data_IF_572314254942
#
_entry.id   IF_572314254942
#
_cell.length_a   1.000
_cell.length_b   1.000
_cell.length_c   1.000
_cell.angle_alpha   90.00
_cell.angle_beta   90.00
_cell.angle_gamma   90.00
#
_symmetry.space_group_name_H-M   'P 1'
#
loop_
_entity.id
_entity.type
_entity.pdbx_description
1 polymer ?
#
# COMPACT_ATOMS: atom_id res chain seq x y z
N UNK A 1 11.39 -5.00 -9.40
CA UNK A 1 10.86 -5.95 -9.18
C UNK A 1 10.97 -6.86 -7.84
N UNK A 2 10.57 -6.82 -6.40
CA UNK A 2 11.39 -7.59 -5.46
C UNK A 2 10.63 -9.29 -5.45
N UNK A 3 11.74 -9.72 -5.02
CA UNK A 3 11.94 -11.56 -4.86
C UNK A 3 12.36 -12.19 -3.27
N UNK A 4 11.00 -13.09 -2.67
CA UNK A 4 11.27 -13.66 -1.95
C UNK A 4 10.56 -14.82 -1.67
N UNK A 5 11.63 -16.16 -0.97
CA UNK A 5 10.58 -17.23 -0.85
C UNK A 5 9.70 -17.86 -1.91
N UNK A 6 10.24 -17.89 -3.20
CA UNK A 6 9.48 -18.36 -4.43
C UNK A 6 8.12 -17.50 -4.75
N UNK A 7 8.33 -16.18 -4.18
CA UNK A 7 7.33 -14.86 -4.59
C UNK A 7 7.89 -14.29 -5.49
N UNK A 8 7.24 -12.95 -5.60
CA UNK A 8 7.72 -12.02 -6.35
C UNK A 8 6.56 -10.53 -6.20
N UNK A 9 7.05 -9.23 -6.15
CA UNK A 9 6.27 -8.44 -5.54
C UNK A 9 6.29 -7.43 -6.50
N UNK A 10 5.46 -6.11 -6.65
CA UNK A 10 6.08 -5.16 -7.69
C UNK A 10 4.68 -4.12 -7.62
N UNK A 11 4.85 -2.96 -7.69
CA UNK A 11 3.84 -1.85 -7.81
C UNK A 11 3.93 -1.37 -9.01
N UNK A 12 2.51 -0.75 -9.65
CA UNK A 12 2.33 -0.50 -10.93
C UNK A 12 1.85 0.95 -10.98
N UNK A 13 2.53 1.86 -11.72
CA UNK A 13 1.67 3.16 -11.53
C UNK A 13 1.43 3.23 -13.20
N UNK A 14 0.25 3.94 -13.42
CA UNK A 14 0.25 4.33 -14.90
C UNK A 14 0.52 3.18 -15.93
N UNK A 15 0.43 1.71 -15.77
CA UNK A 15 0.87 0.60 -16.41
C UNK A 15 2.31 0.62 -16.62
N UNK A 16 2.67 1.21 -15.66
CA UNK A 16 4.47 0.96 -15.67
C UNK A 16 5.21 0.36 -14.18
N UNK A 17 6.10 -0.39 -14.31
CA UNK A 17 6.68 -0.78 -13.05
C UNK A 17 7.36 0.40 -12.38
N UNK A 18 6.91 0.51 -10.80
CA UNK A 18 7.46 1.67 -10.63
C UNK A 18 9.02 1.16 -10.26
N UNK A 19 10.53 2.11 -10.04
CA UNK A 19 11.63 1.43 -8.78
C UNK A 19 11.79 1.16 -7.99
N UNK A 20 12.37 0.27 -7.57
CA UNK A 20 12.68 -0.05 -6.14
C UNK A 20 13.85 0.23 -5.51
N UNK A 21 13.99 0.91 -4.68
CA UNK A 21 15.51 1.96 -3.78
C UNK A 21 15.74 1.00 -2.29
N UNK A 22 17.04 0.91 -2.27
CA UNK A 22 17.15 0.11 -0.47
C UNK A 22 16.37 -0.69 -0.62
N UNK A 23 16.77 -1.65 -1.14
CA UNK A 23 16.02 -2.90 -0.72
C UNK A 23 16.94 -3.63 0.32
N UNK A 24 16.09 -4.06 1.31
CA UNK A 24 16.73 -4.84 2.44
C UNK A 24 15.77 -5.73 2.70
N UNK A 25 16.67 -7.08 3.33
CA UNK A 25 15.96 -8.19 3.75
C UNK A 25 15.86 -8.75 4.94
N UNK A 26 14.75 -8.91 5.70
CA UNK A 26 14.71 -9.74 6.77
C UNK A 26 14.40 -10.59 7.01
N UNK A 27 15.56 -11.79 7.04
CA UNK A 27 15.80 -13.21 7.11
C UNK A 27 14.48 -13.56 8.02
N UNK A 28 14.64 -13.09 9.47
CA UNK A 28 14.48 -13.95 10.58
C UNK A 28 12.70 -13.18 10.50
N UNK A 29 11.99 -12.10 10.02
CA UNK A 29 10.50 -11.88 9.51
C UNK A 29 10.37 -12.38 8.17
N UNK A 30 10.84 -13.01 7.44
CA UNK A 30 10.82 -13.53 6.32
C UNK A 30 10.21 -12.32 5.27
N UNK A 31 10.77 -10.92 5.01
CA UNK A 31 9.93 -9.59 4.55
C UNK A 31 11.03 -9.15 3.94
N UNK A 32 10.61 -8.91 2.99
CA UNK A 32 11.94 -7.68 2.12
C UNK A 32 10.57 -6.47 2.07
N UNK A 33 11.70 -5.66 2.30
CA UNK A 33 11.37 -4.01 2.15
C UNK A 33 11.98 -3.07 1.07
N UNK A 34 11.53 -1.93 0.68
CA UNK A 34 12.55 -1.09 -0.35
C UNK A 34 11.57 0.13 -0.02
N UNK A 35 11.93 1.03 -1.20
CA UNK A 35 11.49 2.75 -0.89
C UNK A 35 11.07 2.69 -2.53
N UNK A 36 10.05 3.13 -2.69
CA UNK A 36 9.36 3.39 -4.01
C UNK A 36 8.93 5.05 -3.98
N UNK A 37 9.31 5.72 -5.20
CA UNK A 37 8.41 6.96 -5.49
C UNK A 37 6.72 6.89 -5.67
N UNK A 38 6.35 7.88 -4.74
CA UNK A 38 4.71 8.10 -5.13
C UNK A 38 3.99 9.12 -4.88
N UNK A 39 3.60 9.78 -5.96
CA UNK A 39 2.87 11.26 -5.99
C UNK A 39 1.27 11.21 -5.56
N UNK A 40 0.94 12.20 -4.65
CA UNK A 40 -0.75 12.33 -3.85
C UNK A 40 -2.21 11.88 -4.95
N UNK A 41 -2.46 11.03 -4.83
CA UNK A 41 -3.66 11.21 -5.80
C UNK A 41 -3.35 10.24 -7.19
N UNK A 42 -2.01 9.88 -7.46
CA UNK A 42 -1.95 8.74 -8.08
C UNK A 42 -2.39 7.50 -8.10
N UNK A 43 -3.15 6.78 -8.76
CA UNK A 43 -3.43 5.51 -8.75
C UNK A 43 -2.32 4.52 -8.86
N UNK A 44 -2.36 3.42 -7.96
CA UNK A 44 -1.26 2.29 -7.99
C UNK A 44 -2.24 1.14 -8.32
N UNK A 45 -1.54 -0.07 -8.58
CA UNK A 45 -1.73 -1.82 -8.62
C UNK A 45 -0.50 -2.27 -7.96
N UNK A 46 -0.92 -3.27 -6.98
CA UNK A 46 -0.28 -4.14 -6.46
C UNK A 46 -0.01 -5.39 -7.01
N UNK A 47 0.94 -5.53 -7.66
CA UNK A 47 1.54 -7.07 -8.08
C UNK A 47 2.27 -8.04 -7.11
N UNK A 48 1.54 -9.18 -7.60
CA UNK A 48 2.25 -10.37 -6.92
C UNK A 48 2.08 -11.61 -7.79
N UNK A 49 3.41 -12.48 -7.79
CA UNK A 49 3.50 -13.69 -8.60
C UNK A 49 3.80 -14.81 -7.48
N UNK A 50 3.52 -15.79 -7.65
CA UNK A 50 4.08 -17.69 -7.45
C UNK A 50 4.63 -18.13 -8.43
N UNK A 51 5.63 -18.30 -8.16
CA UNK A 51 6.69 -18.79 -9.36
C UNK A 51 6.59 -20.47 -9.12
N UNK A 52 5.56 -21.16 -8.56
CA UNK A 52 5.36 -22.26 -8.43
C UNK A 52 5.59 -23.44 -7.50
N UNK A 53 5.07 -22.83 -5.94
CA UNK A 53 5.14 -23.02 -4.51
C UNK A 53 4.12 -24.44 -4.70
N UNK A 54 3.18 -24.68 -5.75
CA UNK A 54 2.33 -25.85 -5.48
C UNK A 54 1.39 -25.80 -4.73
N UNK A 55 1.32 -24.92 -3.54
CA UNK A 55 1.00 -24.76 -2.14
C UNK A 55 -0.43 -23.52 -2.39
N UNK A 56 -1.54 -23.85 -2.14
CA UNK A 56 -2.58 -22.63 -2.18
C UNK A 56 -2.22 -21.30 -1.55
N UNK A 57 -2.24 -20.48 -1.93
CA UNK A 57 -1.85 -19.17 -0.99
C UNK A 57 -3.35 -18.02 -0.66
N UNK A 58 -3.04 -17.33 -0.05
CA UNK A 58 -4.19 -15.78 -0.15
C UNK A 58 -3.35 -15.11 0.02
N UNK A 59 -3.49 -13.99 -0.33
CA UNK A 59 -3.04 -12.73 -0.08
C UNK A 59 -3.89 -11.63 0.52
N UNK A 60 -3.15 -10.67 1.54
CA UNK A 60 -3.74 -9.61 2.37
C UNK A 60 -2.95 -8.00 2.05
N UNK A 61 -3.44 -7.07 1.53
CA UNK A 61 -2.63 -5.81 1.51
C UNK A 61 -3.03 -4.97 2.66
N UNK A 62 -2.34 -4.22 3.27
CA UNK A 62 -2.27 -3.27 4.28
C UNK A 62 -1.70 -1.53 3.55
N UNK A 63 -2.67 -1.15 3.46
CA UNK A 63 -2.50 0.25 2.91
C UNK A 63 -2.84 1.49 4.06
N UNK A 64 -1.34 2.01 4.18
CA UNK A 64 -1.09 3.25 5.24
C UNK A 64 -2.21 2.13 6.61
N UNK A 65 -1.75 0.89 6.98
CA UNK A 65 -2.82 0.75 8.12
C UNK A 65 -3.96 -0.01 7.79
N UNK A 66 -4.65 0.40 6.65
CA UNK A 66 -5.30 -0.22 6.28
C UNK A 66 -5.76 -1.58 5.82
N UNK A 67 -5.95 -2.72 6.41
CA UNK A 67 -5.96 -4.05 5.60
C UNK A 67 -7.27 -4.40 4.54
N UNK A 68 -6.68 -4.54 3.12
CA UNK A 68 -8.02 -5.10 2.26
C UNK A 68 -7.40 -6.32 1.77
N UNK A 69 -8.28 -7.78 1.68
CA UNK A 69 -8.18 -8.41 0.97
C UNK A 69 -7.91 -8.80 -0.08
N UNK A 70 -6.62 -9.13 -0.50
CA UNK A 70 -6.01 -9.57 -2.10
C UNK A 70 -6.91 -10.84 -2.37
N UNK A 71 -6.00 -11.75 -3.36
CA UNK A 71 -6.63 -12.44 -4.18
C UNK A 71 -5.88 -14.12 -3.50
N UNK A 72 -6.44 -15.12 -4.00
CA UNK A 72 -5.83 -16.50 -3.81
C UNK A 72 -5.20 -17.07 -5.28
N UNK A 73 -4.20 -17.37 -5.25
CA UNK A 73 -3.66 -17.85 -6.02
C UNK A 73 -2.59 -19.35 -5.56
N UNK A 74 -3.29 -20.56 -6.63
CA UNK A 74 -3.62 -21.97 -6.18
C UNK A 74 -2.31 -22.75 -6.61
N UNK A 75 -1.02 -22.15 -6.43
CA UNK A 75 0.16 -23.13 -6.21
C UNK A 75 1.29 -22.39 -7.16
N UNK A 76 0.56 -21.71 -8.16
CA UNK A 76 1.02 -20.59 -9.29
C UNK A 76 0.38 -19.36 -9.72
N UNK A 77 1.55 -18.54 -10.79
CA UNK A 77 0.16 -17.80 -11.24
C UNK A 77 1.00 -16.19 -10.67
N UNK A 78 0.05 -14.99 -11.64
CA UNK A 78 0.04 -13.63 -11.00
C UNK A 78 -1.39 -13.51 -10.80
N UNK A 79 -1.33 -11.95 -9.78
CA UNK A 79 -2.24 -11.83 -9.01
C UNK A 79 -2.05 -10.14 -9.05
N UNK A 80 -3.22 -9.17 -9.17
CA UNK A 80 -3.20 -8.02 -8.52
C UNK A 80 -4.22 -7.35 -8.06
N UNK A 81 -4.34 -6.40 -7.64
CA UNK A 81 -5.25 -5.69 -7.08
C UNK A 81 -5.44 -4.06 -6.92
N UNK A 82 -5.86 -3.42 -7.58
CA UNK A 82 -5.87 -2.38 -7.67
C UNK A 82 -6.98 -0.72 -6.82
N UNK A 83 -7.86 -1.56 -6.00
CA UNK A 83 -8.63 -1.23 -5.57
C UNK A 83 -9.95 -1.89 -4.60
N UNK A 84 -10.66 -1.50 -3.28
CA UNK A 84 -11.14 -1.79 -2.47
C UNK A 84 -12.55 -1.67 -3.16
N UNK A 85 -13.83 -3.52 -3.36
CA UNK A 85 -14.84 -3.46 -3.76
C UNK A 85 -15.70 -2.22 -2.71
N UNK A 86 -16.82 -1.56 -3.25
CA UNK A 86 -17.85 -0.34 -2.72
C UNK A 86 -19.15 -1.51 -2.63
N UNK A 87 -18.83 -1.59 -3.89
CA UNK A 87 -20.75 -2.82 -4.23
C UNK A 87 -19.92 -3.96 -5.06
N UNK A 88 -21.29 -4.69 -5.80
CA UNK A 88 -21.51 -5.42 -6.34
C UNK A 88 -20.26 -5.46 -7.86
N UNK A 89 -20.68 -3.74 -8.32
CA UNK A 89 -20.72 -3.65 -9.44
C UNK A 89 -19.48 -2.31 -9.55
N UNK A 90 -18.85 -2.22 -8.00
CA UNK A 90 -17.93 -1.09 -8.08
C UNK A 90 -17.03 -0.74 -6.67
N UNK A 91 -16.20 -0.62 -7.39
CA UNK A 91 -14.73 -0.37 -6.43
C UNK A 91 -14.07 0.86 -6.37
N UNK A 92 -13.44 1.44 -5.35
CA UNK A 92 -12.86 2.34 -5.67
C UNK A 92 -10.81 1.96 -5.63
N UNK A 93 -10.63 2.70 -6.34
CA UNK A 93 -8.91 2.41 -6.77
C UNK A 93 -7.89 2.98 -5.64
N UNK A 94 -6.71 2.15 -5.50
CA UNK A 94 -5.87 2.61 -4.51
C UNK A 94 -5.17 4.22 -5.25
N UNK A 95 -4.70 5.03 -4.26
CA UNK A 95 -4.52 5.94 -4.34
C UNK A 95 -3.12 6.35 -3.50
N UNK A 96 -1.84 6.68 -4.14
CA UNK A 96 -0.66 7.58 -2.56
C UNK A 96 -1.54 8.36 -2.00
N UNK A 97 -1.31 8.43 -0.75
CA UNK A 97 -1.45 9.60 0.33
C UNK A 97 -0.71 10.81 0.13
N UNK A 98 -0.71 12.02 0.48
CA UNK A 98 0.37 12.67 0.97
C UNK A 98 1.13 12.31 2.57
N UNK A 99 1.79 12.23 2.26
CA UNK A 99 2.96 11.47 4.21
C UNK A 99 3.45 12.96 4.31
N UNK A 100 3.05 13.10 5.50
CA UNK A 100 3.81 14.33 6.26
C UNK A 100 4.95 13.92 6.54
N UNK A 101 6.18 14.74 6.80
CA UNK A 101 7.55 13.95 7.23
C UNK A 101 7.75 14.63 8.52
N UNK A 102 6.62 15.88 9.02
CA UNK A 102 6.62 16.60 10.43
C UNK A 102 6.34 15.66 11.38
N UNK A 103 7.20 15.08 12.14
CA UNK A 103 7.36 14.70 13.68
C UNK A 103 6.54 15.24 14.61
N UNK A 104 5.41 15.72 15.03
CA UNK A 104 4.77 16.19 15.74
C UNK A 104 4.20 14.99 16.84
N UNK A 105 4.41 14.82 17.77
CA UNK A 105 4.15 14.04 18.69
C UNK A 105 2.81 13.89 19.04
N UNK A 106 1.73 12.85 18.88
CA UNK A 106 1.05 12.70 19.92
C UNK A 106 -0.11 11.14 19.09
N UNK A 107 -0.03 10.24 18.09
CA UNK A 107 -0.79 9.53 17.71
C UNK A 107 -0.06 8.27 17.47
N UNK A 108 0.28 7.19 18.24
CA UNK A 108 1.43 6.56 18.46
C UNK A 108 0.88 4.95 17.30
N UNK A 109 -0.24 4.88 17.16
CA UNK A 109 -0.29 3.07 16.32
C UNK A 109 -0.52 3.29 15.03
N UNK A 110 -1.23 4.45 14.07
CA UNK A 110 -1.51 4.30 12.85
C UNK A 110 -0.55 5.16 11.66
N UNK A 111 0.26 6.22 12.69
CA UNK A 111 1.38 6.89 12.16
C UNK A 111 2.52 6.25 11.84
N UNK A 112 2.49 4.88 12.01
CA UNK A 112 3.91 4.20 11.96
C UNK A 112 3.65 3.45 10.64
N UNK A 113 2.73 3.55 10.10
CA UNK A 113 2.51 2.42 8.49
C UNK A 113 2.07 3.90 7.82
N UNK A 114 1.79 5.09 7.89
CA UNK A 114 1.80 5.98 6.85
C UNK A 114 3.16 5.93 5.98
N UNK A 115 2.08 5.92 4.49
CA UNK A 115 3.43 5.84 3.70
C UNK A 115 3.47 4.29 3.68
N UNK A 116 3.11 3.77 3.80
CA UNK A 116 3.44 1.94 3.53
C UNK A 116 2.37 1.15 2.88
N UNK A 117 2.72 0.44 2.32
CA UNK A 117 2.41 -0.70 1.33
C UNK A 117 2.43 -2.16 1.74
N UNK A 118 1.67 -2.97 2.13
CA UNK A 118 2.60 -3.70 3.17
C UNK A 118 1.65 -4.98 1.85
N UNK A 119 2.56 -5.99 1.53
CA UNK A 119 1.46 -7.27 0.90
C UNK A 119 2.06 -8.55 1.63
N UNK A 120 1.06 -9.45 2.46
CA UNK A 120 1.31 -10.36 3.17
C UNK A 120 0.53 -11.57 2.90
N UNK A 121 1.87 -12.45 2.11
CA UNK A 121 1.13 -13.68 1.76
C UNK A 121 1.62 -15.08 2.88
N UNK A 122 -0.28 -15.91 2.81
CA UNK A 122 -0.25 -16.91 3.36
C UNK A 122 -0.33 -18.29 3.03
N UNK A 123 -0.08 -19.49 3.71
CA UNK A 123 0.21 -20.28 2.85
C UNK A 123 -0.95 -21.21 3.80
N UNK A 124 -1.70 -21.40 2.68
CA UNK A 124 -3.32 -22.53 3.36
C UNK A 124 -3.62 -23.88 2.39
N UNK A 125 -4.83 -24.38 2.71
CA UNK A 125 -5.35 -25.66 2.81
C UNK A 125 -6.84 -24.90 2.70
N UNK A 126 -7.45 -25.04 1.03
CA UNK A 126 -8.91 -24.62 1.09
C UNK A 126 -9.96 -26.20 1.63
N UNK A 127 -10.90 -25.74 2.59
CA UNK A 127 -11.65 -26.07 3.32
C UNK A 127 -13.07 -27.12 3.06
N UNK A 128 -13.88 -25.53 2.36
CA UNK A 128 -15.01 -25.41 1.77
C UNK A 128 -15.46 -24.21 1.03
N UNK A 129 -16.54 -24.58 0.05
CA UNK A 129 -16.90 -22.83 -0.60
C UNK A 129 -17.45 -22.23 0.68
N UNK A 130 -17.52 -21.25 0.56
CA UNK A 130 -18.41 -20.18 1.55
C UNK A 130 -18.74 -19.15 0.15
N UNK A 131 -19.93 -18.49 1.29
CA UNK A 131 -20.21 -16.84 0.53
C UNK A 131 -18.86 -15.79 0.26
N UNK A 132 -19.38 -14.84 -0.73
CA UNK A 132 -18.76 -13.99 -0.98
C UNK A 132 -18.09 -13.17 0.60
N UNK A 133 -17.15 -12.32 0.95
CA UNK A 133 -16.89 -11.71 2.27
C UNK A 133 -18.27 -10.38 1.90
N UNK A 134 -18.52 -10.30 3.15
CA UNK A 134 -18.60 -8.89 3.02
C UNK A 134 -18.39 -7.48 2.51
N UNK A 135 -19.24 -7.15 1.87
CA UNK A 135 -18.47 -5.54 1.61
C UNK A 135 -18.17 -4.83 2.69
N UNK A 136 -16.31 -4.27 2.60
CA UNK A 136 -15.69 -3.51 3.28
C UNK A 136 -16.00 -2.34 4.00
N UNK A 137 -16.79 -1.93 4.94
CA UNK A 137 -16.86 -0.30 5.06
C UNK A 137 -15.81 0.26 5.17
N UNK A 138 -16.01 1.28 4.25
CA UNK A 138 -14.65 2.46 3.87
C UNK A 138 -15.02 3.38 5.42
N UNK A 139 -13.84 3.02 6.37
CA UNK A 139 -14.08 4.12 6.86
C UNK A 139 -14.54 5.22 6.88
N UNK A 140 -15.99 5.63 6.90
CA UNK A 140 -16.72 7.44 6.58
C UNK A 140 -15.74 8.14 7.96
N UNK A 141 -15.42 8.77 7.43
CA UNK A 141 -14.22 9.89 8.19
C UNK A 141 -14.30 9.85 9.74
N UNK A 142 -13.44 9.51 10.49
CA UNK A 142 -13.04 10.57 11.20
C UNK A 142 -11.43 9.72 11.91
N UNK A 143 -10.26 9.94 11.61
CA UNK A 143 -8.96 9.21 11.78
C UNK A 143 -7.90 10.32 12.34
N UNK A 144 -8.66 11.53 13.45
CA UNK A 144 -7.65 12.78 13.47
C UNK A 144 -7.99 12.92 12.04
N UNK A 145 -7.18 14.28 11.99
CA UNK A 145 -7.24 15.39 10.77
C UNK A 145 -7.06 14.73 9.37
N UNK A 146 -7.11 12.96 9.48
CA UNK A 146 -7.04 12.02 7.45
C UNK A 146 -8.24 11.14 7.95
N UNK A 147 -8.90 11.28 6.71
CA UNK A 147 -9.85 11.03 6.19
C UNK A 147 -9.52 8.91 5.95
N UNK A 148 -10.16 8.32 6.21
CA UNK A 148 -9.73 7.04 5.76
C UNK A 148 -10.30 6.95 4.06
N UNK A 149 -11.27 7.94 3.70
CA UNK A 149 -11.78 8.21 2.50
C UNK A 149 -10.73 8.58 1.57
N UNK A 150 -9.72 9.22 2.05
CA UNK A 150 -8.72 9.23 1.00
C UNK A 150 -7.56 8.64 0.69
N UNK A 151 -7.63 7.41 1.42
CA UNK A 151 -6.52 5.94 0.62
C UNK A 151 -7.29 5.52 -0.90
N UNK A 152 -8.30 6.29 -0.88
CA UNK A 152 -9.10 5.42 -2.45
C UNK A 152 -9.76 6.68 -3.58
N UNK A 153 -9.18 6.31 -4.46
CA UNK A 153 -9.98 7.21 -5.51
C UNK A 153 -11.47 7.36 -5.35
N UNK A 154 -12.00 8.09 -6.78
CA UNK A 154 -13.70 8.03 -7.03
C UNK A 154 -13.79 7.03 -7.24
N UNK A 155 -15.05 6.77 -6.60
CA UNK A 155 -15.71 5.16 -6.78
C UNK A 155 -16.24 5.08 -8.40
N UNK A 156 -15.50 3.65 -8.94
CA UNK A 156 -15.19 3.46 -10.42
C UNK A 156 -15.96 1.83 -10.82
N UNK A 157 -16.80 1.79 -11.87
CA UNK A 157 -17.10 0.10 -12.01
C UNK A 157 -16.50 -0.60 -12.16
N UNK A 158 -16.46 -1.91 -11.02
CA UNK A 158 -16.27 -3.36 -11.15
C UNK A 158 -16.57 -4.08 -11.91
N UNK A 159 -15.60 -5.56 -12.10
CA UNK A 159 -16.31 -6.29 -12.60
C UNK A 159 -17.07 -6.86 -11.57
N UNK A 160 -18.26 -7.64 -11.68
CA UNK A 160 -19.14 -8.35 -10.67
C UNK A 160 -18.21 -9.38 -10.01
N UNK A 161 -18.55 -9.26 -8.45
CA UNK A 161 -17.84 -10.21 -7.90
C UNK A 161 -18.51 -11.67 -7.67
N UNK A 162 -17.35 -12.30 -7.85
CA UNK A 162 -17.86 -13.94 -7.44
C UNK A 162 -18.68 -14.16 -6.55
N UNK A 163 -19.73 -14.58 -6.58
CA UNK A 163 -20.74 -15.15 -5.34
C UNK A 163 -20.28 -16.16 -4.21
N UNK A 164 -19.12 -16.72 -4.73
CA UNK A 164 -18.96 -17.24 -3.46
C UNK A 164 -16.84 -17.02 -3.25
N UNK A 165 -16.15 -17.73 -2.20
CA UNK A 165 -14.93 -17.46 -1.73
C UNK A 165 -14.79 -18.90 -0.91
N UNK A 166 -13.83 -18.72 -0.88
CA UNK A 166 -13.15 -20.32 0.07
C UNK A 166 -12.79 -20.10 1.61
N UNK A 167 -13.23 -20.96 2.68
CA UNK A 167 -13.10 -20.98 3.81
C UNK A 167 -11.60 -22.07 3.55
N UNK A 168 -10.31 -21.58 4.62
CA UNK A 168 -9.00 -21.69 4.77
C UNK A 168 -8.36 -21.77 6.20
N UNK A 169 -7.90 -23.18 5.71
CA UNK A 169 -7.23 -23.57 7.25
C UNK A 169 -5.61 -23.59 6.68
N UNK A 170 -4.68 -22.93 7.91
CA UNK A 170 -2.71 -22.98 7.56
C UNK A 170 -2.75 -23.92 7.23
N UNK A 171 -1.65 -24.37 6.07
CA UNK A 171 -0.77 -25.68 5.25
C UNK A 171 -0.24 -25.72 6.14
N UNK A 172 -0.26 -27.58 6.17
CA UNK A 172 0.84 -28.09 7.13
C UNK A 172 -0.19 -28.81 8.31
N UNK A 173 -1.34 -28.38 8.95
CA UNK A 173 -1.83 -28.52 10.15
C UNK A 173 -2.96 -29.68 10.06
N UNK A 174 -2.57 -30.71 10.18
CA UNK A 174 -3.82 -31.97 10.41
C UNK A 174 -4.57 -31.87 11.66
N UNK A 175 -5.30 -31.33 12.34
CA UNK A 175 -6.02 -31.32 13.28
C UNK A 175 -7.07 -29.79 13.53
N UNK A 176 -7.85 -30.36 14.76
CA UNK A 176 -9.22 -29.21 14.70
C UNK A 176 -9.06 -27.73 15.61
N UNK A 177 -7.32 -27.79 15.22
CA UNK A 177 -7.25 -25.96 15.84
C UNK A 177 -6.95 -25.29 14.67
N UNK A 178 -8.38 -24.47 14.94
CA UNK A 178 -7.79 -23.30 14.07
C UNK A 178 -7.97 -22.09 13.81
N UNK A 179 -6.64 -22.58 14.18
CA UNK A 179 -5.37 -21.26 13.77
C UNK A 179 -5.20 -20.55 12.85
N UNK A 180 -5.57 -19.04 12.52
CA UNK A 180 -5.54 -18.39 11.23
C UNK A 180 -4.17 -18.61 11.38
N UNK A 181 -3.87 -18.73 9.33
CA UNK A 181 -2.51 -19.04 9.08
C UNK A 181 -1.96 -17.71 8.64
N UNK A 182 -0.58 -17.99 9.38
CA UNK A 182 1.01 -17.21 9.60
C UNK A 182 0.98 -16.76 8.12
N UNK A 183 1.89 -15.42 8.15
CA UNK A 183 2.35 -15.15 7.20
C UNK A 183 3.73 -15.90 6.65
N UNK A 184 3.94 -16.23 5.48
CA UNK A 184 4.78 -16.99 5.17
C UNK A 184 5.32 -16.25 4.59
N UNK A 185 5.74 -15.25 4.14
CA UNK A 185 6.37 -13.86 3.31
C UNK A 185 5.50 -12.81 3.21
N UNK A 186 6.30 -11.68 3.25
CA UNK A 186 5.57 -10.06 3.44
C UNK A 186 6.82 -9.23 2.37
N UNK A 187 6.31 -8.67 1.45
CA UNK A 187 7.11 -7.02 0.76
C UNK A 187 6.31 -5.78 1.43
N UNK A 188 7.09 -5.12 1.33
CA UNK A 188 6.94 -3.76 2.12
C UNK A 188 7.29 -2.62 1.31
N UNK A 189 6.52 -2.25 0.85
CA UNK A 189 7.14 -0.95 -0.55
C UNK A 189 7.02 0.64 0.73
N UNK A 190 7.71 1.43 0.76
CA UNK A 190 7.49 2.48 1.73
C UNK A 190 7.87 3.86 0.89
N UNK A 191 6.26 3.95 0.42
CA UNK A 191 6.36 5.47 -0.64
C UNK A 191 6.47 6.65 -0.28
N UNK A 192 7.14 7.34 -0.76
CA UNK A 192 7.21 9.31 -0.54
C UNK A 192 7.60 9.59 -1.61
N UNK A 193 7.31 10.87 -1.84
CA UNK A 193 7.52 11.75 -3.18
C UNK A 193 8.81 12.06 -3.43
N UNK A 194 9.33 12.24 -4.81
CA UNK A 194 10.48 12.31 -5.43
C UNK A 194 11.39 12.94 -4.81
N UNK A 195 10.82 14.20 -4.82
CA UNK A 195 11.66 15.37 -3.31
C UNK A 195 12.40 15.12 -2.55
N UNK A 196 11.47 14.04 -1.66
CA UNK A 196 11.70 13.65 -0.46
C UNK A 196 13.02 12.37 -0.54
N UNK A 197 13.03 11.57 -1.45
CA UNK A 197 13.87 10.28 -1.89
C UNK A 197 14.72 11.24 -2.32
N UNK A 198 15.06 12.25 -3.15
CA UNK A 198 15.92 13.12 -3.86
C UNK A 198 16.79 13.55 -2.67
N UNK A 199 15.84 14.22 -1.20
CA UNK A 199 16.31 14.90 -0.53
C UNK A 199 17.30 13.98 0.61
N UNK A 200 16.58 12.43 0.72
CA UNK A 200 17.07 11.55 1.48
C UNK A 200 18.34 10.90 0.91
N UNK A 201 18.77 11.44 -0.44
CA UNK A 201 19.65 10.87 -1.05
C UNK A 201 19.51 9.12 -1.64
N UNK A 202 18.03 8.83 -1.59
CA UNK A 202 17.70 7.43 -1.85
C UNK A 202 17.57 6.98 -3.29
N UNK A 203 17.45 8.46 -4.12
CA UNK A 203 17.52 8.52 -5.42
C UNK A 203 18.43 9.65 -5.98
N UNK A 204 19.02 9.38 -7.41
CA UNK A 204 19.50 10.30 -7.57
C UNK A 204 19.01 11.97 -8.14
N UNK A 205 19.49 12.68 -7.45
CA UNK A 205 18.70 14.02 -7.84
C UNK A 205 18.86 14.58 -8.62
N UNK A 206 17.42 14.87 -9.83
CA UNK A 206 17.43 15.48 -10.62
C UNK A 206 18.18 16.67 -10.85
N UNK A 207 18.71 16.66 -12.36
CA UNK A 207 19.91 17.82 -12.36
C UNK A 207 19.42 19.23 -12.98
N UNK A 208 17.70 18.75 -13.54
CA UNK A 208 16.78 19.82 -13.55
C UNK A 208 15.79 20.33 -12.54
N UNK A 209 16.23 21.56 -11.62
CA UNK A 209 15.53 22.11 -10.78
C UNK A 209 14.96 23.15 -11.92
N UNK A 210 13.60 23.76 -12.43
CA UNK A 210 13.23 24.75 -12.57
C UNK A 210 13.81 25.91 -11.49
N UNK A 211 14.13 27.05 -11.46
CA UNK A 211 15.09 27.94 -10.66
C UNK A 211 13.50 28.39 -9.49
N UNK A 212 13.65 27.50 -8.46
CA UNK A 212 13.00 28.09 -7.28
C UNK A 212 12.76 29.60 -7.12
N UNK A 213 11.45 30.04 -7.59
CA UNK A 213 11.19 31.54 -7.51
C UNK A 213 11.17 31.97 -5.92
N UNK A 214 12.49 33.21 -5.82
CA UNK A 214 12.53 33.10 -4.25
C UNK A 214 11.69 34.01 -4.01
N UNK A 215 10.68 33.38 -2.50
CA UNK A 215 10.02 34.21 -2.18
C UNK A 215 10.24 35.85 -1.50
N UNK A 216 9.80 36.60 -2.69
CA UNK A 216 9.42 37.89 -1.92
C UNK A 216 9.12 38.40 -0.64
N UNK A 217 9.63 37.81 0.51
CA UNK A 217 9.56 38.75 1.60
C UNK A 217 9.11 40.33 1.47
N UNK A 218 8.25 40.60 1.11
CA UNK A 218 8.07 42.20 0.93
C UNK A 218 8.03 42.75 2.84
N UNK A 219 9.27 43.10 2.85
CA UNK A 219 9.18 43.83 4.25
C UNK A 219 8.70 45.45 3.94
N UNK A 220 7.55 45.75 4.35
CA UNK A 220 7.27 47.22 3.97
C UNK A 220 7.57 47.82 5.38
N UNK A 221 8.69 48.08 5.52
CA UNK A 221 8.77 49.27 6.87
C UNK A 221 8.54 50.51 6.42
N UNK A 222 8.04 50.80 7.70
CA UNK A 222 7.44 52.52 7.68
C UNK A 222 8.24 53.59 6.62
N UNK A 223 7.94 55.04 6.78
CA UNK A 223 8.68 55.68 8.20
C UNK A 223 6.59 56.70 8.17
N UNK A 224 6.81 56.79 9.99
CA UNK A 224 6.08 58.15 10.53
C UNK A 224 7.04 59.21 9.84
N UNK A 225 6.36 60.45 9.59
CA UNK A 225 6.75 61.66 9.97
C UNK A 225 5.78 62.41 9.91
N UNK A 226 5.51 62.99 10.88
CA UNK A 226 4.19 63.74 11.54
C UNK A 226 5.40 65.38 11.55
N UNK A 227 4.14 66.40 11.23
CA UNK A 227 4.69 67.92 11.70
C UNK A 227 3.45 68.61 11.22
N UNK A 228 2.50 69.45 11.72
CA UNK A 228 2.26 70.20 12.34
C UNK A 228 1.66 71.65 11.17
#
# INVERSE_FOLDING_TARGET
>A
MLTHRGFSAWIVVDGKEVPEHLVAVDIDANRVSCWIPGEEGQRFSVYWKDHGGRIDTCAFITLDGFVVPGRFLFGEGVACREGVRTSRTTERPFIFQKVHDEATSTMQAMAKDAGMIALRIKRITRVASKPANALQSLPSAVLGKRKAGDLFGEEAPAFEQYSSTWSVKPYGQNGPSCKEPKTYVSFVFRYRTREFLEAQGIIPESAVRPPQRPLIALRLAFPIKRRK
#
